data_IF_076805203744
#
_entry.id   IF_076805203744
#
_cell.length_a   1.000
_cell.length_b   1.000
_cell.length_c   1.000
_cell.angle_alpha   90.00
_cell.angle_beta   90.00
_cell.angle_gamma   90.00
#
_symmetry.space_group_name_H-M   'P 1'
#
loop_
_entity.id
_entity.type
_entity.pdbx_description
1 polymer ?
#
# COMPACT_ATOMS: atom_id res chain seq x y z
N UNK A 1 6.14 -20.53 10.32
CA UNK A 1 6.09 -19.44 9.87
C UNK A 1 4.38 -19.06 9.01
N UNK A 2 4.02 -17.77 10.28
CA UNK A 2 2.62 -17.42 9.98
C UNK A 2 3.02 -16.12 9.13
N UNK A 3 2.10 -16.38 7.43
CA UNK A 3 1.95 -15.07 7.44
C UNK A 3 0.78 -14.22 6.90
N UNK A 4 1.01 -12.94 6.72
CA UNK A 4 -0.41 -12.06 7.68
C UNK A 4 -1.06 -12.13 6.10
N UNK A 5 -2.55 -12.54 6.24
CA UNK A 5 -3.64 -12.05 5.26
C UNK A 5 -3.33 -10.92 4.15
N UNK A 6 -3.03 -9.83 4.79
CA UNK A 6 -2.80 -8.51 4.12
C UNK A 6 -1.79 -9.13 2.90
N UNK A 7 -0.29 -9.48 3.11
CA UNK A 7 0.56 -9.78 2.60
C UNK A 7 0.44 -10.63 1.13
N UNK A 8 -0.35 -11.97 1.47
CA UNK A 8 -1.42 -12.44 0.46
C UNK A 8 -2.39 -12.10 -0.65
N UNK A 9 -2.75 -11.13 -0.04
CA UNK A 9 -3.75 -10.50 -0.55
C UNK A 9 -2.85 -9.53 -1.66
N UNK A 10 -2.04 -8.31 -1.05
CA UNK A 10 -1.48 -7.19 -1.94
C UNK A 10 -0.68 -8.21 -3.18
N UNK A 11 -0.41 -9.44 -2.77
CA UNK A 11 0.39 -10.59 -3.39
C UNK A 11 -0.13 -10.41 -4.57
N UNK A 12 -1.63 -11.08 -4.77
CA UNK A 12 -2.97 -11.65 -5.47
C UNK A 12 -2.79 -10.18 -6.36
N UNK A 13 -3.28 -9.19 -5.97
CA UNK A 13 -3.52 -8.15 -6.55
C UNK A 13 -2.36 -7.72 -7.41
N UNK A 14 -0.81 -7.64 -7.08
CA UNK A 14 0.53 -7.59 -7.75
C UNK A 14 0.62 -8.49 -8.52
N UNK A 15 0.10 -9.58 -8.50
CA UNK A 15 0.35 -11.32 -9.38
C UNK A 15 -0.77 -10.77 -10.92
N UNK A 16 -2.34 -10.42 -10.39
CA UNK A 16 -3.05 -10.18 -11.29
C UNK A 16 -2.65 -9.11 -12.25
N UNK A 17 -2.13 -7.91 -11.69
CA UNK A 17 -1.71 -6.68 -12.28
C UNK A 17 -0.46 -7.11 -12.72
N UNK A 18 0.18 -7.79 -12.97
CA UNK A 18 1.45 -8.33 -13.63
C UNK A 18 1.57 -7.56 -15.18
N UNK A 19 0.67 -7.63 -15.98
CA UNK A 19 1.02 -7.67 -17.44
C UNK A 19 0.76 -5.56 -17.23
N UNK A 20 0.67 -4.93 -16.61
CA UNK A 20 0.95 -3.32 -16.22
C UNK A 20 2.06 -3.16 -15.60
N UNK A 21 2.85 -3.58 -15.46
CA UNK A 21 4.27 -3.39 -14.80
C UNK A 21 5.19 -4.27 -15.92
N UNK A 22 5.16 -3.92 -17.17
CA UNK A 22 6.28 -4.13 -18.16
C UNK A 22 7.62 -3.49 -17.83
N UNK A 23 8.45 -4.19 -17.96
CA UNK A 23 9.81 -3.31 -17.57
C UNK A 23 10.56 -3.28 -15.73
N UNK A 24 9.19 -3.78 -15.04
CA UNK A 24 9.53 -3.55 -13.48
C UNK A 24 10.09 -4.93 -13.43
N UNK A 25 10.64 -5.80 -13.89
CA UNK A 25 11.07 -7.05 -13.78
C UNK A 25 12.17 -6.68 -12.41
N UNK A 26 12.39 -7.10 -11.16
CA UNK A 26 13.12 -7.05 -10.05
C UNK A 26 14.34 -7.86 -9.80
N UNK A 27 15.46 -7.39 -10.72
CA UNK A 27 16.70 -8.17 -10.89
C UNK A 27 17.39 -8.35 -9.49
N UNK A 28 16.93 -7.00 -9.16
CA UNK A 28 18.21 -7.10 -7.10
C UNK A 28 17.42 -6.52 -6.30
N UNK A 29 16.91 -6.68 -4.89
CA UNK A 29 16.46 -6.16 -3.66
C UNK A 29 17.46 -6.26 -3.34
N UNK A 30 17.61 -4.44 -2.96
CA UNK A 30 18.05 -3.58 -1.71
C UNK A 30 17.28 -3.10 -0.59
N UNK A 31 17.81 -3.51 0.59
CA UNK A 31 17.24 -3.29 1.58
C UNK A 31 17.66 -2.24 2.29
N UNK A 32 16.93 -1.10 2.47
CA UNK A 32 17.21 0.15 3.06
C UNK A 32 16.14 0.38 4.50
N UNK A 33 17.14 0.67 5.77
CA UNK A 33 16.04 0.58 6.82
C UNK A 33 15.19 2.39 6.55
N UNK A 34 14.14 2.67 6.63
CA UNK A 34 13.46 3.59 6.84
C UNK A 34 12.63 3.92 8.49
N UNK A 35 12.64 5.33 8.64
CA UNK A 35 11.99 5.46 10.01
C UNK A 35 10.59 6.21 9.26
N UNK A 36 9.08 6.16 9.52
CA UNK A 36 8.06 6.45 9.51
C UNK A 36 7.98 7.89 9.80
N UNK A 37 7.71 8.79 8.93
CA UNK A 37 7.26 10.58 9.11
C UNK A 37 8.97 11.50 9.19
N UNK A 38 10.06 10.48 9.49
CA UNK A 38 11.69 11.10 8.86
C UNK A 38 12.29 10.87 7.51
N UNK A 39 12.47 12.56 7.18
CA UNK A 39 12.99 12.57 5.98
C UNK A 39 14.75 11.71 5.91
N UNK A 40 14.98 10.87 5.95
CA UNK A 40 16.31 10.49 6.57
C UNK A 40 17.37 10.75 4.86
N UNK A 41 19.01 10.90 4.64
CA UNK A 41 19.81 10.95 3.87
C UNK A 41 19.26 9.55 2.94
N UNK A 42 19.02 8.44 3.32
CA UNK A 42 18.91 7.22 2.47
C UNK A 42 17.65 7.32 1.80
N UNK A 43 16.24 7.95 2.38
CA UNK A 43 15.20 8.29 1.96
C UNK A 43 15.50 9.33 0.47
N UNK A 44 15.80 10.11 0.86
CA UNK A 44 16.86 11.56 -0.14
C UNK A 44 17.40 10.64 -1.40
N UNK A 45 17.72 9.68 -1.12
CA UNK A 45 18.33 9.07 -2.47
C UNK A 45 17.88 8.18 -2.97
N UNK A 46 16.48 7.51 -2.41
CA UNK A 46 15.98 6.55 -3.21
C UNK A 46 15.83 7.14 -4.42
N UNK A 47 15.92 6.72 -5.92
CA UNK A 47 15.16 7.03 -7.14
C UNK A 47 14.21 6.89 -7.18
N UNK A 48 13.08 8.30 -7.78
CA UNK A 48 11.88 7.72 -8.05
C UNK A 48 11.28 6.55 -8.10
N UNK A 49 10.10 6.05 -7.45
CA UNK A 49 9.40 4.55 -7.43
C UNK A 49 8.68 4.89 -8.65
N UNK A 50 7.88 3.87 -9.15
CA UNK A 50 6.82 3.32 -10.06
C UNK A 50 5.59 3.39 -9.15
N UNK A 51 5.88 2.30 -8.11
CA UNK A 51 4.91 1.74 -7.47
C UNK A 51 5.75 1.63 -6.04
N UNK A 52 4.38 2.03 -5.00
CA UNK A 52 5.02 1.77 -3.75
C UNK A 52 4.05 0.26 -3.09
N UNK A 53 3.81 -0.80 -2.36
CA UNK A 53 4.04 -1.77 -1.81
C UNK A 53 4.09 -1.82 -0.29
N UNK A 54 2.62 -1.91 0.06
CA UNK A 54 2.37 -2.03 1.87
C UNK A 54 1.73 -2.64 2.27
N UNK A 55 1.90 -3.78 2.99
CA UNK A 55 1.43 -4.76 3.83
C UNK A 55 0.84 -4.40 5.04
N UNK A 56 -0.40 -4.29 5.44
CA UNK A 56 -0.35 -4.01 7.06
C UNK A 56 0.29 -3.06 7.87
N UNK A 57 0.34 -1.74 6.99
CA UNK A 57 1.20 -0.92 7.57
C UNK A 57 0.31 -0.35 8.87
N UNK A 58 -1.20 0.50 8.54
CA UNK A 58 -1.53 1.04 9.47
C UNK A 58 -2.57 0.31 10.51
N UNK A 59 -1.67 -0.02 11.08
CA UNK A 59 -2.48 -1.04 12.17
C UNK A 59 -2.23 0.01 13.45
N UNK A 60 -1.50 0.98 13.56
CA UNK A 60 -1.66 2.07 15.03
C UNK A 60 -2.13 3.12 14.36
N UNK A 61 -2.63 3.73 15.09
CA UNK A 61 -3.22 4.88 14.66
C UNK A 61 -2.58 6.50 15.03
N UNK A 62 -1.24 6.20 15.41
CA UNK A 62 -0.60 7.16 15.89
C UNK A 62 0.74 7.19 14.95
N UNK A 63 1.22 5.99 14.04
CA UNK A 63 1.72 5.83 13.03
C UNK A 63 1.38 6.61 11.63
N UNK A 64 -0.09 6.63 12.14
CA UNK A 64 -1.19 6.65 9.99
C UNK A 64 -0.02 8.40 9.96
N UNK A 65 -0.21 9.23 10.49
CA UNK A 65 0.48 10.39 9.61
C UNK A 65 1.71 10.63 8.93
N UNK A 66 2.59 9.56 10.18
CA UNK A 66 3.84 9.15 9.92
C UNK A 66 4.52 8.69 8.17
N UNK A 67 3.53 7.33 8.44
CA UNK A 67 3.58 6.63 7.42
C UNK A 67 2.86 7.22 5.80
N UNK A 68 1.75 8.56 6.03
CA UNK A 68 1.49 8.97 4.53
C UNK A 68 2.55 10.40 4.77
N UNK A 69 3.62 11.10 5.46
CA UNK A 69 4.42 11.69 5.49
C UNK A 69 5.13 10.90 4.32
N UNK A 70 6.11 9.66 4.98
CA UNK A 70 7.13 9.13 3.86
C UNK A 70 6.43 8.89 2.60
N UNK A 71 4.99 8.45 2.82
CA UNK A 71 4.43 8.19 1.08
C UNK A 71 4.17 9.40 0.14
N UNK A 72 4.05 10.70 1.30
CA UNK A 72 3.92 11.88 0.18
C UNK A 72 4.91 12.36 -0.04
N UNK A 73 5.97 12.05 0.34
CA UNK A 73 7.76 11.95 -0.05
C UNK A 73 7.98 11.85 -1.10
N UNK A 74 7.69 10.45 -1.25
CA UNK A 74 7.76 9.95 -2.03
C UNK A 74 7.24 9.59 -3.52
N UNK A 75 6.10 10.71 -3.57
CA UNK A 75 5.06 10.72 -4.27
C UNK A 75 5.58 12.36 -4.94
N UNK A 76 5.89 12.82 -4.09
CA UNK A 76 6.96 14.32 -4.96
C UNK A 76 8.08 13.78 -5.56
N UNK A 77 8.18 13.07 -5.26
CA UNK A 77 9.64 12.25 -6.65
C UNK A 77 9.31 12.06 -7.79
N UNK A 78 7.52 11.03 -8.06
CA UNK A 78 6.99 10.69 -9.10
C UNK A 78 5.81 11.10 -8.53
N UNK A 79 5.05 12.32 -9.00
CA UNK A 79 3.84 12.55 -9.31
C UNK A 79 2.47 11.28 -9.55
N UNK A 80 3.17 9.91 -10.55
CA UNK A 80 2.36 9.01 -10.95
C UNK A 80 2.51 8.00 -9.97
N UNK A 81 2.99 8.11 -9.11
CA UNK A 81 3.59 7.06 -8.18
C UNK A 81 2.32 6.39 -7.02
N UNK A 82 1.77 5.35 -7.61
CA UNK A 82 0.82 4.82 -6.85
C UNK A 82 0.92 3.85 -5.30
N UNK A 83 0.60 4.07 -3.78
CA UNK A 83 0.53 3.16 -3.12
C UNK A 83 -0.62 2.12 -2.95
N UNK A 84 0.11 0.76 -3.08
CA UNK A 84 -0.55 0.06 -3.49
C UNK A 84 -0.70 -0.61 -1.76
N UNK A 85 -1.98 -0.80 -0.72
CA UNK A 85 -2.00 -1.14 0.45
C UNK A 85 -2.61 -2.22 0.74
N UNK A 86 -2.53 -3.29 1.49
CA UNK A 86 -3.57 -3.37 1.98
C UNK A 86 -3.71 -3.35 3.32
N UNK A 87 -4.97 -3.07 4.42
CA UNK A 87 -4.83 -2.84 6.12
C UNK A 87 -6.08 -4.03 6.31
N UNK A 88 -5.64 -4.62 7.34
CA UNK A 88 -6.93 -5.50 8.17
C UNK A 88 -7.46 -3.94 9.23
N UNK A 89 -9.46 -4.18 8.91
CA UNK A 89 -9.89 -3.09 9.39
C UNK A 89 -10.15 -3.76 10.88
N UNK A 90 -9.45 -2.81 12.09
CA UNK A 90 -9.79 -3.01 13.58
C UNK A 90 -10.58 -2.81 14.16
N UNK A 91 -10.97 -1.32 13.57
CA UNK A 91 -11.90 -0.35 14.08
C UNK A 91 -12.44 0.58 13.24
N UNK A 92 -13.65 0.49 13.02
CA UNK A 92 -14.29 1.56 11.78
C UNK A 92 -14.02 3.15 12.48
N UNK A 93 -13.94 3.17 13.87
CA UNK A 93 -13.24 5.24 13.80
C UNK A 93 -12.28 5.41 13.28
N UNK A 94 -11.23 4.53 13.02
CA UNK A 94 -10.16 4.62 12.72
C UNK A 94 -10.28 4.96 11.23
N UNK A 95 -9.89 6.03 10.65
CA UNK A 95 -10.10 6.97 9.19
C UNK A 95 -9.03 7.14 8.53
N UNK A 96 -8.25 7.06 7.54
CA UNK A 96 -7.13 7.73 6.94
C UNK A 96 -7.80 9.11 5.82
N UNK A 97 -9.40 9.57 6.03
CA UNK A 97 -9.81 10.11 4.83
C UNK A 97 -9.31 11.68 5.35
N UNK A 98 -9.20 11.87 6.80
CA UNK A 98 -9.02 13.33 7.47
C UNK A 98 -7.22 13.50 6.81
N UNK A 99 -6.33 12.66 7.52
CA UNK A 99 -5.40 12.71 6.74
C UNK A 99 -5.04 12.75 5.33
N UNK A 100 -5.74 12.14 4.21
CA UNK A 100 -5.41 11.78 3.10
C UNK A 100 -6.06 13.50 2.13
N UNK A 101 -7.25 14.11 2.75
CA UNK A 101 -7.55 15.71 2.40
C UNK A 101 -6.26 16.43 3.06
N UNK A 102 -5.86 16.34 4.57
CA UNK A 102 -4.54 17.30 4.40
C UNK A 102 -3.48 17.35 3.69
N UNK A 103 -3.09 15.95 3.08
CA UNK A 103 -2.38 15.82 2.57
C UNK A 103 -2.16 15.50 0.67
N UNK A 104 -3.46 16.58 0.34
CA UNK A 104 -3.82 16.11 -1.10
C UNK A 104 -3.85 15.08 -1.71
N UNK A 105 -4.12 13.73 -1.12
CA UNK A 105 -4.45 12.57 -1.07
C UNK A 105 -5.88 11.71 -1.45
N UNK A 106 -6.09 10.74 -2.31
CA UNK A 106 -6.85 10.16 -2.30
C UNK A 106 -6.84 8.96 -2.45
N UNK A 107 -7.94 8.17 -1.92
CA UNK A 107 -8.06 7.12 -1.79
C UNK A 107 -9.28 6.01 -2.64
N UNK A 108 -8.65 5.17 -3.37
CA UNK A 108 -9.72 4.36 -4.14
C UNK A 108 -9.69 3.15 -2.79
N UNK A 109 -10.40 2.32 -2.85
CA UNK A 109 -11.13 0.69 -2.19
C UNK A 109 -11.51 0.08 -3.70
N UNK A 110 -10.50 -0.61 -3.61
CA UNK A 110 -10.68 -2.25 -4.48
C UNK A 110 -11.37 -3.52 -4.26
N UNK A 111 -12.31 -3.67 -5.04
CA UNK A 111 -13.15 -4.62 -4.26
C UNK A 111 -12.12 -6.05 -4.07
N UNK A 112 -11.87 -6.97 -3.37
CA UNK A 112 -11.16 -8.04 -3.47
C UNK A 112 -11.71 -9.25 -4.85
N UNK A 113 -13.15 -8.77 -4.60
CA UNK A 113 -13.62 -10.06 -6.16
C UNK A 113 -12.79 -9.61 -7.01
N UNK A 114 -12.69 -7.95 -7.63
CA UNK A 114 -12.13 -7.90 -8.46
C UNK A 114 -10.76 -8.50 -9.34
N UNK A 115 -10.19 -9.35 -8.22
CA UNK A 115 -9.02 -9.94 -8.70
C UNK A 115 -8.72 -11.26 -7.74
N UNK A 116 -10.49 -11.95 -7.74
CA UNK A 116 -10.37 -13.40 -7.14
C UNK A 116 -9.87 -13.25 -5.51
N UNK A 117 -9.62 -12.37 -4.60
CA UNK A 117 -8.84 -12.48 -3.66
C UNK A 117 -10.05 -12.44 -2.45
N UNK A 118 -11.22 -13.05 -2.87
CA UNK A 118 -12.39 -13.10 -1.95
C UNK A 118 -12.86 -14.04 -1.28
N UNK A 119 -11.76 -15.00 -1.94
CA UNK A 119 -11.54 -16.79 -2.05
C UNK A 119 -11.76 -16.99 -0.34
N UNK A 120 -12.09 -18.47 -0.01
CA UNK A 120 -12.01 -18.79 1.09
C UNK A 120 -10.99 -19.08 1.63
N UNK A 121 -9.83 -19.93 1.02
CA UNK A 121 -8.75 -19.97 1.15
C UNK A 121 -8.08 -19.16 0.13
N UNK A 122 -7.25 -17.56 0.95
CA UNK A 122 -6.32 -17.27 0.65
C UNK A 122 -5.01 -17.87 0.19
N UNK A 123 -4.69 -17.95 -0.79
CA UNK A 123 -3.51 -18.87 -0.85
C UNK A 123 -3.43 -20.48 -0.61
N UNK A 124 -5.03 -20.71 -0.84
CA UNK A 124 -4.55 -22.21 -0.74
C UNK A 124 -4.37 -22.68 1.18
N UNK A 125 -4.29 -21.27 1.97
CA UNK A 125 -4.16 -21.27 3.36
C UNK A 125 -5.56 -21.05 4.09
N UNK A 126 -6.14 -21.90 4.70
CA UNK A 126 -7.07 -22.11 5.75
C UNK A 126 -6.93 -20.58 6.86
N UNK A 127 -6.71 -19.60 6.35
CA UNK A 127 -6.30 -18.50 6.88
C UNK A 127 -8.01 -17.80 6.99
N UNK A 128 -8.53 -17.39 8.42
CA UNK A 128 -9.43 -16.77 8.29
C UNK A 128 -9.49 -15.71 7.66
N UNK A 129 -9.75 -14.79 6.42
CA UNK A 129 -9.53 -13.63 5.95
C UNK A 129 -10.69 -12.63 5.95
N UNK A 130 -12.30 -13.18 5.49
CA UNK A 130 -12.72 -12.83 4.48
C UNK A 130 -13.46 -11.80 4.69
N UNK A 131 -13.39 -10.85 5.99
CA UNK A 131 -14.14 -9.71 6.02
C UNK A 131 -13.41 -8.73 6.74
N UNK A 132 -12.07 -8.87 7.12
CA UNK A 132 -10.85 -7.53 7.24
C UNK A 132 -10.12 -7.40 6.65
N UNK A 133 -9.68 -7.84 5.60
CA UNK A 133 -8.85 -7.19 4.91
C UNK A 133 -9.55 -6.40 3.61
N UNK A 134 -8.48 -4.86 3.57
CA UNK A 134 -8.92 -4.25 2.23
C UNK A 134 -7.99 -3.88 1.53
N UNK A 135 -8.30 -3.95 0.42
CA UNK A 135 -7.02 -3.34 -0.82
C UNK A 135 -7.21 -1.56 -1.05
N UNK A 136 -6.83 -1.07 -0.93
CA UNK A 136 -6.16 0.23 -0.89
C UNK A 136 -5.60 1.24 -2.32
N UNK A 137 -5.99 1.55 -3.18
CA UNK A 137 -4.95 2.21 -3.86
C UNK A 137 -5.06 4.24 -3.48
N UNK A 138 -4.34 4.37 -3.11
CA UNK A 138 -3.77 6.01 -2.66
C UNK A 138 -2.52 6.42 -3.85
N UNK A 139 -3.27 8.00 -3.88
CA UNK A 139 -2.66 8.51 -4.71
C UNK A 139 -2.84 9.84 -4.79
N UNK A 140 -2.37 11.10 -5.37
CA UNK A 140 -2.61 12.51 -5.60
C UNK A 140 -3.70 12.94 -6.34
N UNK A 141 -4.48 13.68 -5.58
CA UNK A 141 -6.00 14.22 -5.71
C UNK A 141 -5.81 14.92 -7.11
N UNK A 142 -4.58 15.11 -7.68
CA UNK A 142 -4.61 16.48 -8.70
C UNK A 142 -4.18 15.76 -10.00
N UNK A 143 -4.48 14.14 -10.42
CA UNK A 143 -4.15 13.42 -11.40
C UNK A 143 -5.56 12.98 -12.18
N UNK A 144 -6.62 14.16 -11.87
CA UNK A 144 -7.94 13.79 -12.16
C UNK A 144 -8.40 14.70 -13.42
N UNK A 145 -7.65 15.15 -14.03
CA UNK A 145 -7.76 16.45 -15.36
C UNK A 145 -7.55 15.26 -16.73
#
# INVERSE_FOLDING_TARGET
>A
MYVWPCAVVLAQYLWFHRRSLPGKAVLEVRVIGLTWGHVSQDLLALPPQDIILASDVFFEPEDFEDILTTVYFLMQKNPKVQLWSTYQVRSADWSLEALLYKWDMKCVHIPLESFDADKEDIAESALPGRHTVEMLVISFAKDSL
#
